data_IF_643170326361
#
_entry.id   IF_643170326361
#
_cell.length_a   1.000
_cell.length_b   1.000
_cell.length_c   1.000
_cell.angle_alpha   90.00
_cell.angle_beta   90.00
_cell.angle_gamma   90.00
#
_symmetry.space_group_name_H-M   'P 1'
#
loop_
_entity.id
_entity.type
_entity.pdbx_description
1 polymer ?
#
# COMPACT_ATOMS: atom_id res chain seq x y z
N UNK A 1 22.80 -3.26 0.75
CA UNK A 1 21.66 -3.58 2.23
C UNK A 1 20.29 -4.06 1.39
N UNK A 2 20.33 -5.14 1.65
CA UNK A 2 18.85 -6.26 1.36
C UNK A 2 17.92 -5.06 1.95
N UNK A 3 17.15 -4.07 0.91
CA UNK A 3 15.90 -4.01 1.67
C UNK A 3 15.45 -5.32 1.86
N UNK A 4 14.84 -5.60 2.35
CA UNK A 4 13.51 -7.01 2.59
C UNK A 4 12.57 -5.99 3.52
N UNK A 5 11.83 -5.26 1.80
CA UNK A 5 10.26 -4.54 2.54
C UNK A 5 9.58 -5.22 3.11
N UNK A 6 9.42 -6.22 4.42
CA UNK A 6 8.68 -6.62 5.37
C UNK A 6 7.38 -5.52 5.19
N UNK A 7 6.79 -5.06 3.85
CA UNK A 7 5.48 -4.45 4.35
C UNK A 7 4.32 -5.57 4.39
N UNK A 8 4.20 -5.31 6.01
CA UNK A 8 3.03 -6.16 6.21
C UNK A 8 1.66 -5.30 5.04
N UNK A 9 1.45 -6.19 4.74
CA UNK A 9 0.39 -5.59 3.53
C UNK A 9 -0.82 -6.16 4.96
N UNK A 10 -1.33 -4.80 5.64
CA UNK A 10 -2.50 -4.87 5.68
C UNK A 10 -3.70 -4.78 4.90
N UNK A 11 -3.78 -6.05 4.07
CA UNK A 11 -4.83 -6.51 3.53
C UNK A 11 -5.08 -7.31 3.07
N UNK A 12 -5.57 -8.57 3.68
CA UNK A 12 -6.29 -9.55 2.95
C UNK A 12 -7.47 -9.18 2.27
N UNK A 13 -7.57 -8.46 1.98
CA UNK A 13 -9.22 -8.37 1.18
C UNK A 13 -8.99 -8.79 0.08
N UNK A 14 -7.85 -8.69 -0.14
CA UNK A 14 -7.31 -9.56 -1.95
C UNK A 14 -7.25 -10.91 -1.89
N UNK A 15 -7.06 -11.63 -0.90
CA UNK A 15 -6.87 -12.73 -0.36
C UNK A 15 -7.78 -13.89 0.48
N UNK A 16 -8.64 -12.97 1.03
CA UNK A 16 -9.61 -13.93 1.77
C UNK A 16 -11.24 -14.19 1.09
N UNK A 17 -10.47 -13.02 0.00
CA UNK A 17 -12.39 -13.22 -0.69
C UNK A 17 -12.64 -14.12 -1.35
N UNK A 18 -12.42 -15.61 -1.92
CA UNK A 18 -12.48 -16.48 -2.93
C UNK A 18 -13.35 -17.50 -2.36
N UNK A 19 -14.50 -17.42 -0.91
CA UNK A 19 -14.95 -17.81 -0.59
C UNK A 19 -16.27 -16.81 0.15
N UNK A 20 -16.29 -15.79 -0.51
CA UNK A 20 -17.46 -15.02 -0.39
C UNK A 20 -18.41 -13.89 -1.30
N UNK A 21 -18.93 -14.28 -1.98
CA UNK A 21 -20.44 -12.91 -3.11
C UNK A 21 -19.84 -11.39 -2.70
N UNK A 22 -20.05 -10.67 -3.68
CA UNK A 22 -19.67 -9.72 -3.31
C UNK A 22 -20.66 -8.83 -2.77
N UNK A 23 -21.53 -9.40 -1.97
CA UNK A 23 -22.75 -8.69 -1.05
C UNK A 23 -21.98 -9.50 0.63
N UNK A 24 -20.97 -9.53 0.82
CA UNK A 24 -20.71 -9.86 2.45
C UNK A 24 -20.04 -9.07 2.45
N UNK A 25 -19.85 -7.94 3.70
CA UNK A 25 -19.53 -7.06 4.45
C UNK A 25 -18.04 -7.42 4.83
N UNK A 26 -17.51 -6.26 5.01
CA UNK A 26 -15.84 -6.43 5.73
C UNK A 26 -16.24 -6.75 7.14
N UNK A 27 -16.23 -7.43 7.57
CA UNK A 27 -16.82 -8.44 8.93
C UNK A 27 -15.82 -8.77 9.76
N UNK A 28 -16.08 -8.42 11.46
CA UNK A 28 -14.88 -9.16 12.55
C UNK A 28 -14.21 -9.95 12.15
N UNK A 29 -14.30 -11.14 11.04
CA UNK A 29 -13.74 -12.28 10.93
C UNK A 29 -12.50 -11.58 10.36
N UNK A 30 -13.06 -10.84 9.20
CA UNK A 30 -11.67 -10.41 8.23
C UNK A 30 -10.72 -9.26 9.10
N UNK A 31 -10.79 -8.65 9.76
CA UNK A 31 -10.23 -7.81 10.90
C UNK A 31 -8.91 -9.00 11.90
N UNK A 32 -9.86 -9.59 12.15
CA UNK A 32 -9.31 -10.92 12.98
C UNK A 32 -8.12 -11.19 12.10
N UNK A 33 -8.43 -12.06 10.95
CA UNK A 33 -7.30 -12.41 10.13
C UNK A 33 -6.24 -12.28 9.43
N UNK A 34 -6.46 -10.48 9.47
CA UNK A 34 -5.53 -9.28 9.33
C UNK A 34 -4.36 -9.60 10.43
N UNK A 35 -4.92 -9.08 11.97
CA UNK A 35 -4.49 -9.74 12.89
C UNK A 35 -3.42 -10.52 13.14
N UNK A 36 -3.95 -11.84 12.73
CA UNK A 36 -3.55 -13.43 12.86
C UNK A 36 -2.32 -13.26 12.20
N UNK A 37 -2.35 -12.33 11.09
CA UNK A 37 -1.41 -12.32 9.90
C UNK A 37 -0.29 -11.61 10.36
N UNK A 38 -0.77 -10.82 10.63
CA UNK A 38 0.65 -9.76 11.78
C UNK A 38 1.00 -10.02 12.63
N UNK A 39 0.29 -11.28 13.58
CA UNK A 39 1.04 -11.89 14.65
C UNK A 39 1.94 -12.85 14.22
N UNK A 40 1.79 -13.41 13.02
CA UNK A 40 2.35 -14.49 12.22
C UNK A 40 3.99 -13.50 11.49
N UNK A 41 3.83 -12.43 11.26
CA UNK A 41 4.57 -11.62 11.38
C UNK A 41 5.54 -11.70 12.05
N UNK A 42 5.08 -10.58 13.25
CA UNK A 42 5.87 -10.76 14.31
C UNK A 42 6.80 -11.90 14.98
N UNK A 43 5.92 -13.10 14.90
CA UNK A 43 6.40 -14.75 15.05
C UNK A 43 7.62 -14.75 14.16
N UNK A 44 7.79 -14.45 13.03
CA UNK A 44 9.34 -15.07 11.75
C UNK A 44 10.14 -13.36 12.21
N UNK A 45 9.89 -12.54 12.48
CA UNK A 45 10.68 -11.40 12.88
C UNK A 45 11.05 -11.71 14.05
N UNK A 46 11.10 -12.25 14.66
CA UNK A 46 11.50 -12.45 16.57
C UNK A 46 12.34 -13.63 16.31
N UNK A 47 12.13 -14.71 15.50
CA UNK A 47 12.78 -15.55 14.77
C UNK A 47 13.85 -15.20 14.54
N UNK A 48 14.18 -14.74 13.23
CA UNK A 48 14.89 -14.02 12.80
C UNK A 48 16.19 -13.32 13.66
N UNK A 49 15.60 -12.62 14.48
CA UNK A 49 16.36 -11.46 15.00
C UNK A 49 17.29 -12.77 16.39
N UNK A 50 16.50 -13.61 16.93
CA UNK A 50 17.05 -14.67 17.87
C UNK A 50 18.03 -15.55 16.94
N UNK A 51 17.67 -15.73 15.62
CA UNK A 51 18.56 -16.82 15.06
C UNK A 51 19.41 -15.89 14.03
N UNK A 52 19.77 -14.64 14.78
CA UNK A 52 20.65 -13.35 14.29
C UNK A 52 21.11 -13.61 12.72
N UNK A 53 19.87 -13.82 12.26
CA UNK A 53 19.95 -14.00 10.72
C UNK A 53 19.77 -12.58 10.20
N UNK A 54 19.55 -10.98 10.71
CA UNK A 54 19.39 -9.98 10.64
C UNK A 54 19.68 -9.42 11.75
N UNK A 55 19.87 -7.95 11.56
CA UNK A 55 19.29 -7.33 12.86
C UNK A 55 17.99 -6.87 12.04
N UNK A 56 17.67 -5.80 13.39
CA UNK A 56 16.44 -4.56 13.46
C UNK A 56 17.00 -3.85 12.80
N UNK A 57 17.76 -3.43 13.42
CA UNK A 57 18.07 -1.96 12.37
C UNK A 57 18.14 -1.89 10.44
N UNK A 58 18.68 -3.54 10.37
CA UNK A 58 18.60 -4.11 8.70
C UNK A 58 17.76 -3.71 7.77
N UNK A 59 16.37 -4.32 8.72
CA UNK A 59 15.25 -3.80 7.82
C UNK A 59 14.01 -2.74 7.88
N UNK A 60 13.64 -2.64 6.72
CA UNK A 60 12.44 -1.57 6.84
C UNK A 60 10.75 -2.10 7.13
N UNK A 61 10.51 -1.78 7.95
CA UNK A 61 9.08 -1.92 8.46
C UNK A 61 7.69 -1.26 8.63
N UNK A 62 7.04 -1.84 7.78
CA UNK A 62 5.58 -0.37 7.45
C UNK A 62 4.75 -1.55 7.99
N UNK A 63 3.83 -0.42 8.75
CA UNK A 63 2.32 -0.84 9.06
C UNK A 63 1.20 0.37 8.76
N UNK A 64 -0.04 0.20 9.13
CA UNK A 64 -0.74 1.47 8.30
C UNK A 64 -2.44 1.82 9.48
N UNK A 65 -2.37 2.69 9.64
CA UNK A 65 -3.62 3.23 10.70
C UNK A 65 -4.80 2.68 9.82
N UNK A 66 -5.52 2.11 10.65
CA UNK A 66 -6.73 1.42 9.86
C UNK A 66 -8.09 2.66 10.38
N UNK A 67 -8.90 2.66 9.26
CA UNK A 67 -10.24 3.53 9.36
C UNK A 67 -11.34 3.77 10.43
N UNK A 68 -10.67 3.00 11.47
CA UNK A 68 -11.54 2.83 12.99
C UNK A 68 -10.86 3.79 13.93
N UNK A 69 -9.48 4.08 13.72
CA UNK A 69 -8.70 4.52 14.52
C UNK A 69 -7.81 5.80 14.04
N UNK A 70 -9.07 6.84 13.72
CA UNK A 70 -8.47 8.34 13.29
C UNK A 70 -8.62 8.77 14.47
N UNK A 71 -9.63 8.92 15.26
CA UNK A 71 -9.37 9.96 16.29
C UNK A 71 -8.17 10.33 16.85
N UNK A 72 -7.45 11.39 17.49
CA UNK A 72 -6.28 11.76 17.74
C UNK A 72 -5.60 10.48 19.21
N UNK A 73 -7.08 10.35 19.75
CA UNK A 73 -6.18 9.49 20.95
C UNK A 73 -6.06 8.00 20.70
N UNK A 74 -6.96 7.29 19.18
CA UNK A 74 -6.96 5.88 19.13
C UNK A 74 -6.20 5.58 18.08
N UNK A 75 -5.13 6.70 17.73
CA UNK A 75 -3.73 6.51 16.73
C UNK A 75 -2.74 5.78 17.63
N UNK A 76 -2.11 6.43 19.07
CA UNK A 76 -1.56 5.39 19.69
C UNK A 76 -1.67 4.28 20.33
N UNK A 77 -2.20 3.94 20.56
CA UNK A 77 -3.46 2.97 20.50
C UNK A 77 -3.36 1.99 19.74
N UNK A 78 -3.81 2.53 18.25
CA UNK A 78 -3.23 1.04 17.30
C UNK A 78 -1.82 1.03 16.99
N UNK A 79 -1.39 1.93 16.92
CA UNK A 79 0.10 1.66 16.91
C UNK A 79 0.76 0.93 18.08
N UNK A 80 0.25 0.76 19.46
CA UNK A 80 0.89 -0.01 20.28
C UNK A 80 0.24 -1.11 20.15
N UNK A 81 -0.62 -1.75 19.68
CA UNK A 81 -0.94 -2.98 19.50
C UNK A 81 0.05 -3.39 18.08
N UNK A 82 -0.37 -2.49 16.75
CA UNK A 82 0.60 -3.30 15.82
C UNK A 82 2.38 -3.64 16.14
N UNK A 83 2.85 -2.56 16.94
CA UNK A 83 4.41 -2.82 17.87
C UNK A 83 4.28 -4.10 18.69
N UNK A 84 3.22 -4.30 19.59
CA UNK A 84 2.92 -5.63 20.28
C UNK A 84 2.99 -6.53 19.36
N UNK A 85 1.94 -6.56 18.55
CA UNK A 85 1.93 -7.86 17.47
C UNK A 85 2.92 -8.06 16.49
N UNK A 86 3.79 -8.05 16.00
CA UNK A 86 4.79 -7.39 15.35
C UNK A 86 6.00 -7.65 16.25
N UNK A 87 6.14 -7.51 17.73
CA UNK A 87 7.27 -7.74 18.44
C UNK A 87 8.40 -6.85 18.44
N UNK A 88 7.93 -5.44 18.08
CA UNK A 88 8.58 -4.68 18.07
C UNK A 88 8.69 -3.17 18.30
N UNK A 89 9.87 -2.44 19.06
CA UNK A 89 9.74 -1.39 19.76
C UNK A 89 9.44 0.30 19.00
N UNK A 90 9.51 0.14 17.75
CA UNK A 90 9.23 1.12 16.66
C UNK A 90 8.98 0.41 15.35
N UNK A 91 8.32 1.63 14.61
CA UNK A 91 8.21 1.16 13.09
C UNK A 91 9.18 2.19 12.14
N UNK A 92 9.45 1.83 10.71
CA UNK A 92 10.25 2.33 10.13
C UNK A 92 8.90 3.53 9.07
N UNK A 93 8.22 3.46 9.07
CA UNK A 93 6.98 3.84 8.19
C UNK A 93 6.12 3.78 9.17
N UNK A 94 4.97 4.40 9.05
CA UNK A 94 3.67 4.21 9.72
C UNK A 94 2.86 5.39 8.37
N UNK A 95 1.95 4.54 7.95
CA UNK A 95 0.58 5.00 6.93
C UNK A 95 -1.06 5.22 7.33
N UNK A 96 -1.28 6.07 7.26
CA UNK A 96 -2.86 6.44 7.09
C UNK A 96 -3.05 5.41 6.11
N UNK A 97 -3.98 4.36 6.33
CA UNK A 97 -3.97 3.58 5.21
C UNK A 97 -5.24 3.76 4.25
N UNK A 98 -6.41 4.78 4.47
CA UNK A 98 -7.52 5.18 3.37
C UNK A 98 -7.38 6.76 4.27
N UNK A 99 -8.06 7.51 3.26
CA UNK A 99 -8.46 8.92 3.63
C UNK A 99 -10.24 8.82 4.09
N UNK A 100 -10.17 8.17 4.90
CA UNK A 100 -11.58 7.82 5.55
C UNK A 100 -11.79 7.48 6.62
N UNK A 101 -12.64 7.70 7.56
CA UNK A 101 -13.09 7.34 8.68
C UNK A 101 -14.61 6.56 8.91
N UNK A 102 -14.57 5.46 9.76
CA UNK A 102 -15.33 4.30 10.12
C UNK A 102 -15.46 4.38 12.19
N UNK A 103 -16.46 4.49 12.66
CA UNK A 103 -16.52 4.43 14.17
C UNK A 103 -15.62 3.43 14.81
N UNK A 104 -14.85 3.31 15.77
CA UNK A 104 -14.02 2.43 16.29
C UNK A 104 -14.83 1.52 16.56
N UNK A 105 -14.23 0.18 16.71
CA UNK A 105 -14.57 -1.06 16.49
C UNK A 105 -16.23 -1.69 15.97
N UNK A 106 -16.14 -1.00 14.84
CA UNK A 106 -17.32 -1.32 13.87
C UNK A 106 -16.90 -1.43 12.39
N UNK A 107 -17.32 -2.20 11.44
CA UNK A 107 -17.29 -2.25 10.04
C UNK A 107 -16.89 -1.25 9.47
N UNK A 108 -16.10 -1.32 8.23
CA UNK A 108 -16.25 -0.31 6.88
C UNK A 108 -17.44 -0.71 5.95
N UNK A 109 -17.75 -1.79 6.34
CA UNK A 109 -19.22 -2.63 5.37
C UNK A 109 -20.38 -1.84 5.30
N UNK A 110 -20.60 -1.75 6.33
CA UNK A 110 -21.90 -0.47 6.94
C UNK A 110 -21.83 0.93 7.11
N UNK A 111 -22.62 1.15 5.93
CA UNK A 111 -22.43 2.82 6.17
C UNK A 111 -22.53 3.78 7.16
N UNK A 112 -23.57 2.96 8.08
CA UNK A 112 -23.74 4.17 8.98
C UNK A 112 -22.98 4.22 10.26
N UNK A 113 -21.88 3.53 9.90
CA UNK A 113 -20.72 3.64 10.43
C UNK A 113 -19.85 5.05 10.06
N UNK A 114 -19.87 5.10 8.94
CA UNK A 114 -19.24 5.97 8.65
C UNK A 114 -19.03 7.32 9.17
N UNK A 115 -17.56 8.09 9.49
CA UNK A 115 -17.66 10.00 9.88
C UNK A 115 -17.41 10.15 8.90
N UNK A 116 -17.27 11.25 9.14
CA UNK A 116 -16.32 12.31 8.20
C UNK A 116 -15.11 12.22 8.44
N UNK A 117 -13.77 12.37 7.41
CA UNK A 117 -12.12 12.12 7.86
C UNK A 117 -11.90 13.42 8.71
N UNK A 118 -11.33 13.99 9.60
CA UNK A 118 -10.35 14.95 9.91
C UNK A 118 -8.96 14.30 9.69
N UNK A 119 -8.09 14.65 8.27
CA UNK A 119 -7.33 14.45 8.34
C UNK A 119 -5.96 14.97 8.81
N UNK A 120 -5.80 15.92 9.12
CA UNK A 120 -5.37 17.30 10.03
C UNK A 120 -5.43 16.94 11.73
N UNK A 121 -6.09 16.60 11.90
CA UNK A 121 -6.45 15.82 13.33
C UNK A 121 -5.52 14.99 13.59
N UNK A 122 -5.89 13.92 12.61
CA UNK A 122 -5.20 12.36 12.54
C UNK A 122 -3.94 12.36 12.10
N UNK A 123 -3.36 13.42 11.66
CA UNK A 123 -2.27 13.48 11.23
C UNK A 123 -1.54 13.72 11.99
N UNK A 124 -1.92 15.46 12.79
CA UNK A 124 -1.25 15.51 14.14
C UNK A 124 -0.96 14.56 15.63
N UNK A 125 -2.01 13.15 15.64
CA UNK A 125 -1.49 12.49 15.52
C UNK A 125 -0.42 11.72 15.71
N UNK A 126 -0.40 11.63 14.29
CA UNK A 126 0.70 10.91 13.72
C UNK A 126 2.18 11.45 14.18
N UNK A 127 1.75 12.59 13.78
CA UNK A 127 3.11 13.68 13.91
C UNK A 127 4.08 13.00 15.40
N UNK A 128 2.88 13.27 16.32
CA UNK A 128 3.08 12.59 17.77
C UNK A 128 3.89 11.37 17.91
N UNK A 129 3.35 10.19 17.26
CA UNK A 129 4.28 9.13 17.13
C UNK A 129 5.44 9.18 16.39
N UNK A 130 5.92 10.48 15.49
CA UNK A 130 7.28 10.46 14.96
C UNK A 130 8.18 11.40 15.76
N UNK A 131 7.64 12.22 16.51
CA UNK A 131 8.55 13.31 17.75
C UNK A 131 8.56 12.03 18.85
N UNK A 132 8.05 10.85 19.11
CA UNK A 132 8.33 9.66 19.96
C UNK A 132 9.33 8.76 19.37
N UNK A 133 9.55 8.62 18.16
CA UNK A 133 10.33 8.07 17.85
C UNK A 133 9.88 6.42 17.69
N UNK A 134 8.51 6.12 17.61
CA UNK A 134 7.73 5.38 17.35
C UNK A 134 7.40 5.00 16.23
N UNK A 135 7.77 5.69 15.65
CA UNK A 135 7.71 5.34 13.81
C UNK A 135 8.57 6.26 13.52
N UNK A 136 9.65 6.38 12.60
CA UNK A 136 10.39 6.82 12.26
C UNK A 136 10.30 7.67 10.81
N UNK A 137 9.79 7.22 10.78
CA UNK A 137 8.79 7.96 9.09
C UNK A 137 7.35 7.80 9.26
N UNK A 138 6.57 8.87 8.54
CA UNK A 138 5.04 8.65 8.80
C UNK A 138 4.83 9.28 7.61
N UNK A 139 3.46 8.69 6.54
CA UNK A 139 2.76 8.90 5.09
C UNK A 139 1.71 8.48 5.39
N UNK A 140 1.15 8.74 3.93
CA UNK A 140 -0.29 7.68 3.40
C UNK A 140 -0.28 6.96 2.96
N UNK A 141 -1.48 6.29 2.47
CA UNK A 141 -1.42 5.54 1.57
C UNK A 141 -2.68 5.58 1.16
N UNK A 142 -3.14 5.59 -0.47
CA UNK A 142 -4.66 6.06 -1.32
C UNK A 142 -5.02 7.80 -1.99
N UNK A 143 -4.10 8.49 -1.08
CA UNK A 143 -4.59 9.42 -1.32
C UNK A 143 -4.16 10.10 -2.97
N UNK A 144 -4.73 10.99 -3.40
CA UNK A 144 -4.84 11.45 -4.48
C UNK A 144 -4.21 12.50 -4.70
N UNK A 145 -3.51 13.04 -5.66
CA UNK A 145 -2.67 14.45 -5.72
C UNK A 145 -3.29 15.64 -5.06
N UNK A 146 -4.35 15.72 -5.10
CA UNK A 146 -4.91 16.74 -4.37
C UNK A 146 -4.74 16.64 -3.13
N UNK A 147 -5.41 15.60 -2.58
CA UNK A 147 -5.69 15.12 -1.23
C UNK A 147 -4.32 15.47 -0.11
N UNK A 148 -3.38 14.93 -1.22
CA UNK A 148 -2.08 14.78 -0.49
C UNK A 148 -1.13 16.12 -0.64
N UNK A 149 -1.79 17.24 -1.73
CA UNK A 149 -1.38 18.32 -1.69
C UNK A 149 -2.02 19.05 -0.73
N UNK A 150 -3.39 19.10 -0.40
CA UNK A 150 -4.46 19.77 0.41
C UNK A 150 -3.13 19.19 2.05
N UNK A 151 -2.67 17.92 2.43
CA UNK A 151 -2.10 17.46 3.62
C UNK A 151 -0.87 18.49 3.71
N UNK A 152 0.14 18.45 2.91
CA UNK A 152 1.23 19.19 2.64
C UNK A 152 1.28 20.24 2.81
N UNK A 153 0.13 21.05 3.00
CA UNK A 153 0.12 22.62 2.92
C UNK A 153 -0.23 22.74 5.06
N UNK A 154 -0.36 21.95 5.53
CA UNK A 154 -0.75 22.08 6.95
C UNK A 154 -0.09 21.20 7.75
N UNK A 155 0.82 20.22 7.17
CA UNK A 155 1.45 19.24 8.13
C UNK A 155 2.73 20.27 8.27
N UNK A 156 3.12 19.89 9.63
CA UNK A 156 4.59 20.28 10.08
C UNK A 156 5.49 19.18 9.49
N UNK A 157 5.23 17.49 9.66
CA UNK A 157 5.71 16.74 9.47
C UNK A 157 5.18 16.73 8.12
N UNK A 158 5.90 16.61 6.75
CA UNK A 158 5.52 16.14 5.40
C UNK A 158 5.61 14.77 5.53
N UNK A 159 4.46 14.31 4.86
CA UNK A 159 4.54 12.91 4.50
C UNK A 159 5.51 12.18 4.05
N UNK A 160 6.29 11.63 4.11
CA UNK A 160 7.40 10.56 3.97
C UNK A 160 7.20 9.77 2.28
N UNK A 161 6.28 9.32 2.51
CA UNK A 161 5.58 8.41 1.13
C UNK A 161 4.00 8.43 1.31
N UNK A 162 3.35 8.46 0.14
CA UNK A 162 2.32 7.94 -0.26
C UNK A 162 2.22 6.35 -1.22
N UNK A 163 1.63 5.59 -0.51
CA UNK A 163 1.59 4.36 -1.11
C UNK A 163 0.27 3.87 -1.87
N UNK A 164 0.45 3.93 -2.89
CA UNK A 164 -1.04 3.65 -4.16
C UNK A 164 -0.77 2.45 -5.14
N UNK A 165 -1.91 2.48 -5.35
CA UNK A 165 -2.14 1.23 -6.75
C UNK A 165 -1.38 1.97 -7.89
N UNK A 166 0.26 1.11 -7.88
CA UNK A 166 0.88 1.46 -9.62
C UNK A 166 1.36 0.06 -9.91
N UNK A 167 0.84 0.07 -11.22
CA UNK A 167 2.01 -1.38 -12.15
C UNK A 167 1.74 -0.38 -13.60
N UNK A 168 1.95 -1.24 -14.89
CA UNK A 168 2.03 -0.78 -16.39
C UNK A 168 0.65 -0.66 -16.40
N UNK A 169 -0.14 -1.01 -16.07
CA UNK A 169 -1.97 -0.50 -16.37
C UNK A 169 -2.25 0.37 -15.94
N UNK A 170 -2.00 1.11 -15.06
CA UNK A 170 -2.26 2.38 -13.89
C UNK A 170 -1.32 2.99 -13.41
N UNK A 171 -0.33 3.38 -14.32
CA UNK A 171 0.81 4.61 -13.94
C UNK A 171 1.29 5.57 -13.27
N UNK A 172 0.11 6.39 -12.73
CA UNK A 172 -0.02 7.49 -11.71
C UNK A 172 1.05 8.53 -12.33
N UNK A 173 1.10 8.36 -13.50
CA UNK A 173 1.79 9.87 -14.04
C UNK A 173 1.81 10.78 -13.38
N UNK A 174 0.15 11.63 -13.39
CA UNK A 174 0.02 12.72 -12.40
C UNK A 174 0.98 13.15 -11.17
N UNK A 175 0.10 11.98 -10.50
CA UNK A 175 0.49 11.15 -8.94
C UNK A 175 1.89 11.58 -8.67
N UNK A 176 2.81 10.68 -9.98
CA UNK A 176 4.65 10.51 -9.57
C UNK A 176 4.71 12.03 -9.83
N UNK A 177 4.63 13.20 -10.96
CA UNK A 177 4.86 14.11 -10.47
C UNK A 177 4.68 14.46 -9.67
N UNK A 178 3.97 14.88 -8.93
CA UNK A 178 3.30 15.56 -8.20
C UNK A 178 4.34 15.16 -6.65
N UNK A 179 4.58 14.03 -6.68
CA UNK A 179 5.24 13.62 -5.14
C UNK A 179 6.42 13.34 -5.56
N UNK A 180 7.23 13.53 -6.76
CA UNK A 180 8.71 13.67 -7.15
C UNK A 180 9.14 15.67 -7.14
N UNK A 181 7.78 16.38 -7.29
CA UNK A 181 7.92 17.81 -6.83
C UNK A 181 7.95 18.14 -5.20
N UNK A 182 7.07 17.47 -4.86
CA UNK A 182 6.92 17.48 -3.28
C UNK A 182 7.77 17.01 -2.05
N UNK A 183 8.85 16.02 -2.92
CA UNK A 183 10.01 15.15 -2.23
C UNK A 183 9.31 14.30 -1.72
N UNK A 184 8.28 13.88 -1.73
CA UNK A 184 7.36 12.47 -1.23
C UNK A 184 7.43 11.31 -1.71
N UNK A 185 7.86 10.38 -1.42
CA UNK A 185 8.55 8.93 -2.15
C UNK A 185 6.94 8.48 -2.54
N UNK A 186 6.94 7.40 -3.83
CA UNK A 186 5.99 7.13 -4.01
C UNK A 186 5.99 5.45 -3.83
N UNK A 187 5.18 4.77 -3.39
CA UNK A 187 5.09 3.33 -3.11
C UNK A 187 4.10 2.76 -3.62
N UNK A 188 5.11 1.42 -4.86
CA UNK A 188 3.53 0.88 -5.63
C UNK A 188 3.72 -0.27 -4.63
N UNK A 189 1.76 -0.58 -4.41
CA UNK A 189 0.80 -1.55 -4.28
C UNK A 189 0.49 -2.28 -5.37
N UNK A 190 0.37 -3.37 -5.11
CA UNK A 190 -0.27 -4.23 -6.06
C UNK A 190 0.76 -4.58 -7.60
N UNK A 191 1.90 -4.37 -7.65
CA UNK A 191 2.81 -4.04 -8.84
C UNK A 191 2.24 -4.96 -10.08
N UNK A 192 2.06 -6.19 -9.50
CA UNK A 192 1.38 -7.25 -11.05
C UNK A 192 0.06 -7.26 -11.28
N UNK A 193 -0.58 -6.10 -10.92
CA UNK A 193 -2.25 -5.79 -10.88
C UNK A 193 -3.18 -7.09 -10.20
N UNK A 194 -2.83 -7.69 -8.95
CA UNK A 194 -3.23 -8.59 -7.73
C UNK A 194 -4.08 -10.02 -8.50
N UNK A 195 -2.61 -10.35 -9.57
CA UNK A 195 -3.89 -11.97 -10.40
C UNK A 195 -4.62 -12.90 -9.59
N UNK A 196 -4.24 -13.18 -8.38
CA UNK A 196 -4.61 -13.39 -7.14
C UNK A 196 -6.03 -13.41 -6.56
N UNK A 197 -6.74 -12.24 -6.98
CA UNK A 197 -7.90 -11.16 -6.59
C UNK A 197 -8.82 -12.07 -7.87
N UNK A 198 -9.87 -12.54 -7.49
CA UNK A 198 -10.75 -12.82 -8.63
C UNK A 198 -11.94 -11.95 -9.04
N UNK A 199 -12.11 -11.07 -8.03
CA UNK A 199 -13.11 -9.84 -8.53
C UNK A 199 -12.17 -8.72 -8.89
N UNK A 200 -10.83 -8.23 -9.49
CA UNK A 200 -10.01 -7.51 -9.92
C UNK A 200 -9.44 -8.42 -11.58
N UNK A 201 -9.98 -7.69 -12.63
CA UNK A 201 -10.07 -8.11 -14.07
C UNK A 201 -8.72 -7.44 -14.68
N UNK A 202 -7.80 -6.89 -14.18
CA UNK A 202 -6.13 -6.46 -14.45
C UNK A 202 -5.27 -7.40 -14.73
N UNK A 203 -5.06 -7.77 -16.02
CA UNK A 203 -3.76 -8.36 -16.31
C UNK A 203 -2.29 -7.77 -16.51
N UNK A 204 -2.19 -7.45 -15.69
CA UNK A 204 -0.63 -6.74 -16.23
C UNK A 204 0.28 -7.50 -17.14
N UNK A 205 0.16 -9.12 -16.57
CA UNK A 205 1.37 -9.99 -16.72
C UNK A 205 0.81 -10.35 -17.94
N UNK A 206 -0.37 -10.25 -18.54
CA UNK A 206 -0.84 -10.49 -20.26
C UNK A 206 -0.90 -9.34 -21.06
N UNK A 207 -0.26 -8.10 -20.68
CA UNK A 207 -0.12 -6.98 -21.27
C UNK A 207 0.75 -7.17 -22.85
N UNK A 208 0.24 -7.19 -24.50
CA UNK A 208 1.52 -7.67 -24.92
C UNK A 208 2.47 -6.57 -25.16
N UNK A 209 2.99 -5.55 -24.33
CA UNK A 209 4.01 -4.82 -24.37
C UNK A 209 4.67 -5.37 -23.41
N UNK A 210 4.12 -5.91 -21.99
CA UNK A 210 4.95 -6.50 -20.99
C UNK A 210 5.85 -7.83 -21.50
N UNK A 211 5.24 -8.74 -22.52
CA UNK A 211 5.19 -9.98 -23.40
C UNK A 211 6.49 -10.03 -23.86
N UNK A 212 6.01 -9.09 -24.51
CA UNK A 212 6.99 -8.56 -25.83
C UNK A 212 8.07 -8.24 -24.91
N UNK A 213 8.41 -7.57 -23.96
CA UNK A 213 9.74 -6.83 -23.48
C UNK A 213 10.38 -8.10 -22.56
N UNK A 214 9.51 -8.76 -21.94
CA UNK A 214 10.28 -9.25 -21.43
C UNK A 214 11.08 -10.89 -22.13
N UNK A 215 10.22 -10.98 -22.99
CA UNK A 215 10.24 -12.22 -23.95
C UNK A 215 12.23 -11.54 -24.79
N UNK A 216 11.97 -10.26 -25.13
CA UNK A 216 13.17 -9.71 -25.77
C UNK A 216 14.37 -9.90 -24.61
N UNK A 217 14.10 -9.32 -23.11
CA UNK A 217 15.30 -9.39 -22.00
C UNK A 217 15.26 -11.18 -21.43
N UNK A 218 14.79 -11.74 -22.00
CA UNK A 218 14.82 -12.97 -21.76
C UNK A 218 14.72 -12.92 -20.00
N UNK A 219 13.58 -12.22 -19.71
CA UNK A 219 12.62 -12.24 -18.43
C UNK A 219 11.69 -12.61 -18.22
N UNK A 220 10.94 -12.56 -16.86
CA UNK A 220 9.26 -12.96 -16.65
C UNK A 220 8.68 -11.77 -16.97
N UNK A 221 7.50 -11.43 -16.96
CA UNK A 221 6.23 -10.49 -17.27
C UNK A 221 6.33 -9.82 -15.97
N UNK A 222 6.48 -10.67 -14.64
CA UNK A 222 6.65 -10.16 -13.34
C UNK A 222 7.67 -9.17 -13.13
N UNK A 223 9.34 -9.59 -13.58
CA UNK A 223 10.23 -9.04 -13.33
C UNK A 223 10.20 -7.89 -14.09
N UNK A 224 9.68 -7.85 -15.30
CA UNK A 224 9.48 -6.57 -16.31
C UNK A 224 8.83 -5.83 -15.55
N UNK A 225 7.45 -5.97 -14.68
CA UNK A 225 6.47 -4.90 -14.18
C UNK A 225 6.87 -4.02 -13.21
N UNK A 226 7.77 -5.34 -11.98
CA UNK A 226 8.51 -4.48 -11.04
C UNK A 226 9.40 -4.21 -11.29
N UNK A 227 10.68 -4.18 -12.78
CA UNK A 227 11.69 -3.49 -12.89
C UNK A 227 11.09 -2.08 -13.66
N UNK A 228 10.35 -1.89 -14.22
CA UNK A 228 9.62 -0.45 -14.93
C UNK A 228 8.96 0.46 -13.67
N UNK A 229 8.69 -0.27 -12.72
CA UNK A 229 8.37 0.74 -11.43
C UNK A 229 9.49 0.79 -10.80
N UNK A 230 10.60 0.16 -10.58
CA UNK A 230 12.08 0.51 -9.93
C UNK A 230 12.72 1.50 -10.56
N UNK A 231 12.43 1.54 -12.35
CA UNK A 231 13.09 2.76 -12.96
C UNK A 231 12.54 4.02 -13.52
N UNK A 232 11.33 3.93 -13.45
CA UNK A 232 10.02 5.09 -12.31
C UNK A 232 10.30 5.61 -11.40
N UNK A 233 11.51 4.90 -10.65
CA UNK A 233 12.14 5.65 -9.12
C UNK A 233 11.07 5.23 -8.20
N UNK A 234 9.99 4.25 -8.05
CA UNK A 234 8.94 3.94 -6.92
C UNK A 234 9.93 2.44 -6.36
N UNK A 235 9.63 2.32 -4.66
CA UNK A 235 9.65 0.95 -4.50
C UNK A 235 8.19 0.19 -4.55
N UNK A 236 8.40 -1.30 -4.58
CA UNK A 236 7.35 -1.78 -5.24
C UNK A 236 7.32 -2.95 -4.42
N UNK A 237 5.92 -3.61 -3.98
CA UNK A 237 5.25 -4.54 -2.54
C UNK A 237 4.88 -5.61 -3.36
N UNK A 238 5.75 -6.51 -4.28
CA UNK A 238 5.11 -7.44 -4.92
C UNK A 238 4.76 -8.90 -3.65
N UNK A 239 3.63 -8.93 -3.21
CA UNK A 239 3.11 -10.04 -2.32
C UNK A 239 2.98 -11.45 -3.27
N UNK A 240 3.79 -12.57 -2.30
CA UNK A 240 4.13 -13.76 -2.76
C UNK A 240 3.84 -14.27 -1.41
N UNK A 241 3.37 -15.88 -1.47
CA UNK A 241 3.79 -16.83 -0.55
C UNK A 241 4.70 -18.50 -1.11
N UNK A 242 4.84 -18.24 -2.61
CA UNK A 242 5.63 -19.11 -3.01
C UNK A 242 7.38 -18.30 -3.12
N UNK A 243 7.61 -19.34 -2.45
CA UNK A 243 9.48 -19.06 -2.18
C UNK A 243 10.18 -18.50 -3.94
N UNK A 244 9.65 -19.73 -4.58
CA UNK A 244 10.28 -18.88 -6.09
C UNK A 244 10.27 -17.91 -6.49
N UNK A 245 8.67 -17.72 -6.28
CA UNK A 245 8.44 -16.23 -7.08
C UNK A 245 9.08 -15.10 -6.15
N UNK A 246 8.84 -15.38 -4.60
CA UNK A 246 9.92 -14.36 -3.67
C UNK A 246 10.98 -13.92 -4.62
N UNK A 247 11.56 -15.34 -4.78
CA UNK A 247 13.47 -14.96 -4.98
C UNK A 247 13.00 -14.32 -6.66
N UNK A 248 12.53 -14.56 -7.86
CA UNK A 248 12.05 -14.35 -8.93
C UNK A 248 12.00 -12.65 -8.63
N UNK A 249 10.84 -12.23 -8.05
CA UNK A 249 10.80 -11.26 -7.70
C UNK A 249 11.84 -10.05 -7.15
N UNK A 250 12.60 -10.13 -6.37
CA UNK A 250 13.68 -9.52 -6.18
C UNK A 250 15.07 -9.38 -6.97
N UNK A 251 15.08 -10.44 -8.00
CA UNK A 251 16.18 -10.56 -9.05
C UNK A 251 15.66 -9.99 -10.50
N UNK A 252 15.75 -7.99 -9.72
CA UNK A 252 15.16 -6.80 -10.66
C UNK A 252 16.24 -5.69 -9.85
N UNK A 253 17.44 -6.41 -10.04
CA UNK A 253 18.56 -5.02 -9.78
C UNK A 253 19.70 -5.11 -10.85
N UNK A 254 19.59 -6.46 -11.36
CA UNK A 254 21.40 -6.88 -11.79
C UNK A 254 21.14 -6.59 -13.44
N UNK A 255 19.51 -6.37 -14.05
CA UNK A 255 19.62 -5.65 -15.30
C UNK A 255 18.41 -4.47 -14.90
N UNK A 256 18.60 -4.17 -16.61
CA UNK A 256 17.13 -2.89 -16.78
C UNK A 256 17.02 -3.00 -18.30
N UNK A 257 15.40 -2.19 -18.07
CA UNK A 257 14.57 -2.35 -19.46
C UNK A 257 15.78 -1.13 -20.16
N UNK A 258 15.82 -1.40 -21.63
CA UNK A 258 16.24 0.12 -22.07
C UNK A 258 15.29 0.88 -22.83
N UNK A 259 15.75 2.07 -22.61
CA UNK A 259 14.99 3.18 -22.89
C UNK A 259 13.80 3.36 -24.12
N UNK A 260 14.14 2.33 -25.07
CA UNK A 260 13.28 2.54 -26.12
C UNK A 260 12.36 1.31 -26.03
N UNK A 261 12.32 0.15 -25.04
CA UNK A 261 11.67 -0.94 -24.75
C UNK A 261 10.94 -0.17 -23.48
N UNK A 262 11.09 0.86 -22.45
CA UNK A 262 10.07 1.62 -21.77
C UNK A 262 9.22 2.30 -22.07
N UNK A 263 9.75 3.58 -23.05
CA UNK A 263 9.10 4.02 -23.40
C UNK A 263 7.48 3.37 -23.97
N UNK A 264 7.68 2.10 -24.41
CA UNK A 264 6.35 1.40 -25.23
C UNK A 264 5.16 1.03 -24.43
N UNK A 265 5.76 1.66 -22.90
CA UNK A 265 4.59 1.33 -21.70
C UNK A 265 3.63 2.80 -21.57
N UNK A 266 3.91 3.67 -22.49
CA UNK A 266 3.32 4.53 -22.56
C UNK A 266 1.74 3.72 -23.66
N UNK A 267 2.06 3.48 -24.26
CA UNK A 267 1.09 2.43 -24.92
C UNK A 267 0.07 1.67 -24.39
N UNK A 268 0.16 1.30 -22.96
CA UNK A 268 -0.87 0.49 -22.04
C UNK A 268 -1.83 1.27 -21.78
N UNK A 269 -3.16 1.10 -22.03
CA UNK A 269 -4.28 1.38 -21.78
C UNK A 269 -4.71 1.44 -20.08
N UNK A 270 -4.79 2.67 -19.56
CA UNK A 270 -4.74 3.19 -18.52
C UNK A 270 -5.90 2.41 -17.85
N UNK A 271 -6.47 1.76 -16.32
CA UNK A 271 -7.50 1.69 -15.78
C UNK A 271 -6.71 1.44 -14.29
N UNK A 272 -7.86 2.24 -13.64
CA UNK A 272 -7.64 1.53 -12.16
C UNK A 272 -8.44 0.61 -11.46
N UNK A 273 -7.75 -0.93 -11.24
CA UNK A 273 -8.11 -1.76 -10.41
C UNK A 273 -8.76 -1.78 -9.14
N UNK A 274 -7.96 -0.91 -7.98
CA UNK A 274 -8.72 -0.92 -7.04
C UNK A 274 -9.19 0.93 -6.74
N UNK A 275 -10.35 0.47 -6.92
CA UNK A 275 -11.61 1.83 -7.21
C UNK A 275 -12.55 2.21 -5.69
N UNK A 276 -11.46 1.55 -4.99
CA UNK A 276 -12.20 2.09 -3.30
C UNK A 276 -14.14 1.25 -3.34
N UNK A 277 -14.31 0.49 -3.76
CA UNK A 277 -16.11 0.59 -4.05
C UNK A 277 -16.22 0.51 -2.53
N UNK A 278 -15.99 0.22 -1.56
CA UNK A 278 -16.34 -0.33 -0.07
C UNK A 278 -16.71 1.33 0.69
N UNK A 279 -15.99 2.44 -0.05
CA UNK A 279 -16.32 3.55 0.73
C UNK A 279 -16.98 4.50 0.01
N UNK A 280 -17.28 4.02 -1.41
CA UNK A 280 -17.82 4.83 -2.43
C UNK A 280 -19.35 4.63 -2.60
N UNK A 281 -20.19 5.31 -1.95
CA UNK A 281 -21.62 5.32 -2.65
C UNK A 281 -22.25 6.57 -1.63
N UNK A 282 -23.67 6.52 -1.93
CA UNK A 282 -24.58 7.59 -1.50
C UNK A 282 -24.95 7.89 -0.05
N UNK A 283 -24.40 6.95 1.02
CA UNK A 283 -24.12 7.25 2.37
C UNK A 283 -22.69 8.29 2.78
N UNK A 284 -21.91 8.06 1.84
CA UNK A 284 -20.26 7.91 2.30
C UNK A 284 -20.03 9.36 1.83
N UNK A 285 -18.97 9.76 2.43
CA UNK A 285 -18.26 11.37 2.05
C UNK A 285 -17.69 11.29 0.84
N UNK A 286 -17.50 10.02 -0.15
CA UNK A 286 -17.36 9.73 -1.04
C UNK A 286 -18.88 8.95 -2.32
N UNK A 287 -19.37 10.47 -3.18
CA UNK A 287 -20.40 9.82 -3.52
C UNK A 287 -20.40 9.31 -4.79
N UNK A 288 -19.05 9.65 -5.40
CA UNK A 288 -18.80 9.03 -6.73
C UNK A 288 -16.88 8.81 -6.41
N UNK A 289 -16.57 7.87 -7.66
CA UNK A 289 -15.40 7.44 -7.53
C UNK A 289 -14.60 8.86 -8.19
N UNK A 290 -15.22 9.56 -9.17
CA UNK A 290 -14.15 10.92 -8.38
C UNK A 290 -14.16 12.32 -7.81
N UNK A 291 -14.80 11.51 -6.51
CA UNK A 291 -14.83 12.33 -5.75
C UNK A 291 -13.59 11.81 -4.80
N UNK A 292 -13.64 10.20 -4.52
CA UNK A 292 -12.71 9.64 -3.78
C UNK A 292 -11.02 10.28 -4.28
N UNK A 293 -10.72 9.94 -5.43
CA UNK A 293 -9.65 10.48 -6.38
C UNK A 293 -9.66 11.48 -7.29
N UNK A 294 -10.13 12.57 -6.69
CA UNK A 294 -10.24 13.90 -7.28
C UNK A 294 -9.76 13.86 -8.82
N UNK A 295 -10.57 12.90 -9.69
CA UNK A 295 -10.75 12.65 -10.82
C UNK A 295 -9.11 11.76 -11.11
N UNK A 296 -8.87 11.13 -10.66
CA UNK A 296 -7.42 10.57 -10.91
C UNK A 296 -7.85 8.93 -11.09
N UNK A 297 -8.84 8.57 -12.23
CA UNK A 297 -9.58 7.38 -12.11
C UNK A 297 -9.52 6.68 -14.07
#
# INVERSE_FOLDING_TARGET
KLMLLASALLTPVDSLCPKFSPSKLCNKQQMHNIRLWIVQVGLALKKLFEESVVKREDLFITSKLWCGHHAPEDVPEALGDSLDDLQLDYLDLYLIHWPFRVRKGTSIGNPENFLPPDIPATWGAMEKLHDAGKARAIGVSNFASKKLGDLLAVARIPPAVDQVECHPGWQQSKLHTFCQSAGVHLSAYSPLGSPGSTWMNGNVLKEPVVLSIAEKLGKTPAQVALRWNIQMGHSVLPKSVSEERIKQNLAVYDWSIPEDLLAKFSEIKQARLLMGNFIVNKDSVYKTHDELWDGEI
#
